data_IF_956839008143
#
_entry.id   IF_956839008143
#
_cell.length_a   1.000
_cell.length_b   1.000
_cell.length_c   1.000
_cell.angle_alpha   90.00
_cell.angle_beta   90.00
_cell.angle_gamma   90.00
#
_symmetry.space_group_name_H-M   'P 1'
#
loop_
_entity.id
_entity.type
_entity.pdbx_description
1 polymer ?
#
# COMPACT_ATOMS: atom_id res chain seq x y z
N UNK A 1 7.65 19.26 -29.41
CA UNK A 1 7.89 18.87 -28.25
C UNK A 1 9.17 18.50 -28.44
N UNK A 2 10.25 18.80 -27.65
CA UNK A 2 12.07 18.83 -27.76
C UNK A 2 12.24 17.26 -26.91
N UNK A 3 13.19 17.01 -27.12
CA UNK A 3 13.12 15.70 -26.68
C UNK A 3 13.37 15.74 -25.01
N UNK A 4 13.81 16.47 -24.40
CA UNK A 4 13.77 16.90 -23.39
C UNK A 4 12.35 17.33 -22.56
N UNK A 5 11.18 17.60 -23.36
CA UNK A 5 10.08 17.69 -23.26
C UNK A 5 8.98 16.66 -23.12
N UNK A 6 9.29 15.48 -23.77
CA UNK A 6 8.96 14.20 -23.85
C UNK A 6 9.35 13.62 -23.01
N UNK A 7 11.00 13.62 -22.18
CA UNK A 7 11.02 13.05 -20.93
C UNK A 7 10.79 13.37 -19.54
N UNK A 8 10.84 14.88 -19.88
CA UNK A 8 9.89 14.81 -18.41
C UNK A 8 8.20 14.43 -18.12
N UNK A 9 7.60 14.73 -19.14
CA UNK A 9 6.32 13.77 -19.13
C UNK A 9 6.06 12.52 -18.78
N UNK A 10 7.28 12.11 -19.22
CA UNK A 10 7.40 10.24 -18.70
C UNK A 10 7.53 10.65 -17.51
N UNK A 11 8.66 11.26 -16.85
CA UNK A 11 9.00 10.74 -15.36
C UNK A 11 7.94 11.40 -14.31
N UNK A 12 6.81 12.55 -15.53
CA UNK A 12 5.67 13.21 -14.42
C UNK A 12 4.63 11.54 -14.23
N UNK A 13 4.34 10.99 -14.96
CA UNK A 13 3.47 10.00 -15.52
C UNK A 13 3.74 8.59 -14.75
N UNK A 14 5.39 8.28 -14.55
CA UNK A 14 5.79 7.18 -13.81
C UNK A 14 5.58 7.78 -12.59
N UNK A 15 5.84 9.02 -11.82
CA UNK A 15 5.82 9.51 -10.52
C UNK A 15 4.54 9.23 -10.23
N UNK A 16 3.55 10.12 -11.00
CA UNK A 16 1.76 9.31 -10.72
C UNK A 16 1.45 8.22 -10.51
N UNK A 17 2.36 7.42 -11.34
CA UNK A 17 1.64 6.13 -11.10
C UNK A 17 2.71 5.13 -10.08
N UNK A 18 3.26 5.80 -9.89
CA UNK A 18 4.16 5.09 -8.00
C UNK A 18 3.28 6.15 -7.19
N UNK A 19 3.31 6.99 -6.85
CA UNK A 19 2.15 7.20 -6.06
C UNK A 19 0.99 6.95 -5.87
N UNK A 20 0.40 6.06 -6.89
CA UNK A 20 -0.82 6.12 -7.30
C UNK A 20 -0.50 3.93 -6.65
N UNK A 21 0.72 3.37 -7.17
CA UNK A 21 0.94 2.00 -6.42
C UNK A 21 1.36 2.16 -5.15
N UNK A 22 1.99 3.30 -4.14
CA UNK A 22 1.90 3.30 -2.95
C UNK A 22 0.94 3.16 -2.25
N UNK A 23 0.02 4.17 -2.87
CA UNK A 23 -1.01 4.34 -2.05
C UNK A 23 -2.42 3.17 -1.65
N UNK A 24 -1.99 3.06 -3.14
CA UNK A 24 -3.47 2.00 -3.29
C UNK A 24 -3.09 0.16 -3.34
N UNK A 25 -2.12 -0.19 -4.33
CA UNK A 25 -1.82 -1.11 -4.58
C UNK A 25 -0.84 -2.11 -3.05
N UNK A 26 -0.41 -1.20 -2.51
CA UNK A 26 0.84 -1.50 -1.69
C UNK A 26 0.09 -2.10 -0.40
N UNK A 27 -0.40 -0.92 0.18
CA UNK A 27 -1.44 -1.39 1.46
C UNK A 27 -2.87 -2.22 1.17
N UNK A 28 -3.14 -2.29 -0.27
CA UNK A 28 -4.19 -3.61 -0.13
C UNK A 28 -3.55 -4.74 -0.32
N UNK A 29 -2.58 -5.12 -1.08
CA UNK A 29 -1.67 -6.22 -1.10
C UNK A 29 -1.20 -6.84 0.59
N UNK A 30 -0.49 -6.00 1.24
CA UNK A 30 -0.39 -6.36 3.04
C UNK A 30 -1.18 -6.50 3.49
N UNK A 31 -2.52 -5.99 3.18
CA UNK A 31 -3.77 -6.40 4.42
C UNK A 31 -4.10 -7.62 4.28
N UNK A 32 -4.19 -8.00 2.69
CA UNK A 32 -4.53 -9.21 2.31
C UNK A 32 -3.70 -10.54 2.62
N UNK A 33 -2.67 -10.17 2.86
CA UNK A 33 -1.30 -10.91 3.72
C UNK A 33 -2.02 -11.22 4.65
N UNK A 34 -2.35 -10.56 4.92
CA UNK A 34 -2.73 -10.34 7.02
C UNK A 34 -3.70 -10.36 7.12
N UNK A 35 -4.55 -10.97 6.19
CA UNK A 35 -6.40 -11.10 6.55
C UNK A 35 -7.20 -10.02 7.37
N UNK A 36 -6.65 -8.89 6.69
CA UNK A 36 -7.08 -7.96 7.04
C UNK A 36 -8.05 -6.92 5.55
N UNK A 37 -9.25 -6.62 6.15
CA UNK A 37 -9.96 -5.71 4.64
C UNK A 37 -9.08 -5.01 4.31
N UNK A 38 -8.66 -5.43 3.00
CA UNK A 38 -7.87 -4.30 1.46
C UNK A 38 -8.31 -3.30 2.08
N UNK A 39 -9.55 -2.85 1.68
CA UNK A 39 -10.66 -1.36 1.20
C UNK A 39 -10.31 -0.82 2.63
N UNK A 40 -10.04 -1.07 3.53
CA UNK A 40 -10.14 -0.53 4.69
C UNK A 40 -8.50 -0.12 5.13
N UNK A 41 -7.93 -0.45 4.97
CA UNK A 41 -6.70 0.22 4.90
C UNK A 41 -5.93 1.10 3.47
N UNK A 42 -6.69 0.82 2.14
CA UNK A 42 -6.42 1.86 1.29
C UNK A 42 -7.55 3.39 2.25
N UNK A 43 -8.13 2.60 2.87
CA UNK A 43 -8.95 4.47 3.02
C UNK A 43 -7.92 4.96 4.62
N UNK A 44 -7.31 4.20 4.91
CA UNK A 44 -6.53 4.86 6.03
C UNK A 44 -5.23 5.56 5.37
N UNK A 45 -4.61 4.60 4.25
CA UNK A 45 -3.65 5.22 3.71
C UNK A 45 -4.21 6.60 3.02
N UNK A 46 -5.59 7.04 2.40
CA UNK A 46 -5.98 8.04 1.88
C UNK A 46 -6.11 8.72 2.81
N UNK A 47 -6.20 8.57 3.74
CA UNK A 47 -6.93 9.65 4.89
C UNK A 47 -5.72 10.43 5.48
N UNK A 48 -4.71 9.23 6.10
CA UNK A 48 -3.73 9.92 6.96
C UNK A 48 -1.94 9.93 6.15
N UNK A 49 -1.64 8.91 5.74
CA UNK A 49 -0.81 9.10 4.78
C UNK A 49 -0.28 7.64 4.31
N UNK A 50 -0.05 7.13 3.00
CA UNK A 50 0.36 5.91 2.80
C UNK A 50 1.47 5.02 4.25
N UNK A 51 2.46 6.29 4.35
CA UNK A 51 3.33 5.56 5.50
C UNK A 51 2.69 5.30 6.60
N UNK A 52 1.61 6.25 7.39
CA UNK A 52 0.91 5.52 8.50
C UNK A 52 0.07 4.22 8.17
N UNK A 53 -0.37 4.32 7.10
CA UNK A 53 -1.26 2.92 7.04
C UNK A 53 -0.26 1.59 6.81
N UNK A 54 0.78 1.89 6.60
CA UNK A 54 2.17 0.82 6.10
C UNK A 54 2.77 0.53 7.83
N UNK A 55 2.76 1.59 8.88
CA UNK A 55 2.91 1.58 10.39
C UNK A 55 1.74 0.77 11.21
N UNK A 56 0.50 1.16 10.82
CA UNK A 56 -0.33 0.59 11.36
C UNK A 56 -0.65 -0.92 10.70
N UNK A 57 -0.21 -1.13 10.00
CA UNK A 57 -0.23 -2.60 9.95
C UNK A 57 0.90 -3.20 10.28
N UNK A 58 1.69 -2.86 10.86
CA UNK A 58 3.18 -3.07 11.71
C UNK A 58 2.73 -2.97 12.59
N UNK A 59 2.68 -2.17 13.34
CA UNK A 59 1.84 -2.07 14.76
C UNK A 59 0.73 -2.88 15.34
N UNK A 60 -0.25 -3.13 14.57
CA UNK A 60 -1.60 -4.13 14.10
C UNK A 60 -1.09 -5.49 14.13
N UNK A 61 0.21 -5.72 14.78
CA UNK A 61 1.10 -6.86 14.54
C UNK A 61 0.13 -8.52 15.14
N UNK A 62 1.12 -9.29 14.74
CA UNK A 62 0.49 -11.11 14.85
C UNK A 62 -0.33 -11.19 13.76
N UNK A 63 0.47 -12.13 13.38
CA UNK A 63 -0.58 -13.38 12.05
C UNK A 63 -1.39 -14.14 12.85
N UNK A 64 -2.78 -14.16 12.79
CA UNK A 64 -3.62 -15.64 13.07
C UNK A 64 -2.70 -16.47 13.18
N UNK A 65 -1.98 -16.78 13.98
CA UNK A 65 -1.81 -18.62 14.40
C UNK A 65 -2.87 -19.24 14.74
N UNK A 66 -2.90 -20.62 13.79
CA UNK A 66 -4.37 -21.74 14.50
C UNK A 66 -3.45 -22.31 15.60
N UNK A 67 -3.93 -21.96 16.80
CA UNK A 67 -3.21 -22.79 18.04
C UNK A 67 -3.35 -24.37 17.53
N UNK A 68 -1.85 -24.71 17.54
CA UNK A 68 -1.61 -26.39 17.32
C UNK A 68 -2.43 -27.13 18.57
N UNK A 69 -3.82 -26.93 18.98
CA UNK A 69 -4.18 -27.57 19.92
C UNK A 69 -5.08 -28.60 19.68
N UNK A 70 -5.18 -29.13 18.71
CA UNK A 70 -5.74 -30.03 17.97
C UNK A 70 -5.08 -31.64 17.90
N UNK A 71 -4.25 -31.56 19.37
CA UNK A 71 -3.84 -33.04 19.72
C UNK A 71 -3.88 -33.12 20.85
#
# INVERSE_FOLDING_TARGET
>A
MDMSGVFGVIIFVVALLFVLWICIILPAQMATCRGRSAIGQVLISLISSPVVAIIALLVSGVPYRPDDRDI
#
